data_IF_522138287138
#
_entry.id   IF_522138287138
#
_cell.length_a   1.000
_cell.length_b   1.000
_cell.length_c   1.000
_cell.angle_alpha   90.00
_cell.angle_beta   90.00
_cell.angle_gamma   90.00
#
_symmetry.space_group_name_H-M   'P 1'
#
loop_
_entity.id
_entity.type
_entity.pdbx_description
1 polymer ?
#
# COMPACT_ATOMS: atom_id res chain seq x y z
N UNK A 1 40.18 50.09 3.43
CA UNK A 1 41.68 49.33 3.01
C UNK A 1 41.73 47.98 3.65
N UNK A 2 41.95 47.24 2.77
CA UNK A 2 42.51 45.26 2.51
C UNK A 2 42.69 45.31 3.97
N UNK A 3 42.29 43.88 4.38
CA UNK A 3 42.55 42.53 4.32
C UNK A 3 41.70 41.51 4.42
N UNK A 4 41.55 40.67 3.82
CA UNK A 4 40.44 38.98 3.46
C UNK A 4 41.49 38.21 4.78
N UNK A 5 40.81 37.53 5.72
CA UNK A 5 40.98 35.97 5.44
C UNK A 5 40.27 34.76 5.24
N UNK A 6 40.50 33.93 4.52
CA UNK A 6 39.91 32.78 4.09
C UNK A 6 39.97 31.51 4.92
N UNK A 7 39.24 30.42 5.10
CA UNK A 7 39.75 29.65 5.92
C UNK A 7 39.05 28.39 4.78
N UNK A 8 39.73 27.75 3.81
CA UNK A 8 39.30 25.55 3.36
C UNK A 8 39.31 25.18 4.65
N UNK A 9 38.35 24.30 4.84
CA UNK A 9 38.77 23.07 4.99
C UNK A 9 38.01 21.95 4.01
N UNK A 10 39.30 21.54 3.12
CA UNK A 10 39.01 20.15 2.67
C UNK A 10 38.75 18.88 3.73
N UNK A 11 38.28 17.96 3.55
CA UNK A 11 38.26 16.86 4.22
C UNK A 11 38.57 16.19 3.28
N UNK A 12 39.50 14.71 3.26
CA UNK A 12 40.39 13.58 2.32
C UNK A 12 39.34 12.59 2.57
N UNK A 13 39.33 11.59 1.49
CA UNK A 13 38.97 10.29 1.22
C UNK A 13 39.52 9.48 2.28
N UNK A 14 39.10 8.12 2.53
CA UNK A 14 39.53 6.99 3.11
C UNK A 14 39.24 6.00 2.11
N UNK A 15 39.35 5.51 1.16
CA UNK A 15 39.13 4.24 0.16
C UNK A 15 39.85 3.38 1.12
N UNK A 16 38.82 2.11 1.71
CA UNK A 16 39.54 0.62 2.35
C UNK A 16 38.82 -0.19 1.45
N UNK A 17 39.79 -0.84 1.05
CA UNK A 17 39.69 -2.50 0.62
C UNK A 17 41.09 -2.80 0.93
N UNK A 18 40.92 -4.27 2.05
CA UNK A 18 42.16 -5.43 1.65
C UNK A 18 41.30 -6.62 2.59
N UNK A 19 41.45 -8.06 1.67
CA UNK A 19 40.87 -8.98 1.80
C UNK A 19 41.30 -9.85 3.25
N UNK A 20 40.38 -10.76 3.25
CA UNK A 20 40.28 -11.99 3.75
C UNK A 20 41.18 -12.31 5.45
N UNK A 21 40.67 -12.72 6.08
CA UNK A 21 40.25 -13.31 7.60
C UNK A 21 39.41 -14.25 8.37
N UNK A 22 39.53 -15.30 8.50
CA UNK A 22 38.60 -15.76 9.02
C UNK A 22 38.45 -16.11 10.48
N UNK A 23 37.41 -15.66 11.48
CA UNK A 23 37.35 -15.79 12.71
C UNK A 23 35.58 -15.55 12.74
N UNK A 24 35.98 -16.87 13.93
CA UNK A 24 34.33 -17.41 14.38
C UNK A 24 33.57 -16.50 15.26
N UNK A 25 32.77 -15.89 15.42
CA UNK A 25 31.93 -14.81 16.40
C UNK A 25 30.56 -15.14 16.34
N UNK A 26 29.90 -15.78 17.14
CA UNK A 26 28.85 -16.04 17.40
C UNK A 26 27.85 -14.87 17.95
N UNK A 27 26.80 -14.05 17.20
CA UNK A 27 25.88 -14.14 18.03
C UNK A 27 24.61 -12.65 16.62
N UNK A 28 23.59 -12.68 16.86
CA UNK A 28 23.03 -11.86 16.66
C UNK A 28 22.49 -11.33 15.15
N UNK A 29 21.36 -11.28 14.78
CA UNK A 29 20.94 -10.70 13.81
C UNK A 29 21.11 -10.33 12.36
N UNK A 30 20.64 -11.31 11.46
CA UNK A 30 20.41 -10.69 9.92
C UNK A 30 19.81 -11.91 9.40
N UNK A 31 18.33 -11.54 9.60
CA UNK A 31 17.04 -11.48 8.66
C UNK A 31 17.04 -10.60 7.94
N UNK A 32 16.93 -10.78 6.41
CA UNK A 32 17.02 -9.96 5.46
C UNK A 32 15.95 -8.99 5.54
N UNK A 33 16.21 -7.83 5.31
CA UNK A 33 15.69 -6.60 5.59
C UNK A 33 14.91 -6.71 3.84
N UNK A 34 13.59 -7.17 4.19
CA UNK A 34 12.68 -7.21 2.90
C UNK A 34 11.63 -6.44 3.34
N UNK A 35 11.54 -5.18 3.04
CA UNK A 35 10.40 -4.18 3.51
C UNK A 35 9.02 -4.26 3.80
N UNK A 36 9.84 -3.75 5.40
CA UNK A 36 8.73 -3.09 6.21
C UNK A 36 8.38 -1.72 6.20
N UNK A 37 7.51 -1.06 4.88
CA UNK A 37 6.63 0.04 5.23
C UNK A 37 5.49 -0.14 4.15
N UNK A 38 4.53 -0.74 4.66
CA UNK A 38 3.00 -0.21 4.39
C UNK A 38 1.98 -0.17 5.57
N UNK A 39 2.60 0.53 6.74
CA UNK A 39 1.38 1.03 7.38
C UNK A 39 -0.22 1.12 6.60
N UNK A 40 -1.35 0.22 6.82
CA UNK A 40 -2.05 0.21 6.01
C UNK A 40 -2.65 1.71 5.76
N UNK A 41 -2.58 2.28 4.52
CA UNK A 41 -3.08 3.70 4.11
C UNK A 41 -4.74 3.29 4.13
N UNK A 42 -5.66 4.02 4.42
CA UNK A 42 -6.68 4.10 4.39
C UNK A 42 -7.28 4.23 2.92
N UNK A 43 -7.84 3.02 2.88
CA UNK A 43 -8.66 3.16 1.17
C UNK A 43 -10.22 3.58 1.11
N UNK A 44 -10.72 3.98 2.17
CA UNK A 44 -12.02 4.35 2.80
C UNK A 44 -12.62 4.28 4.08
N UNK A 45 -13.86 5.32 4.18
CA UNK A 45 -14.68 5.62 4.95
C UNK A 45 -15.86 5.16 4.87
N UNK A 46 -16.86 5.23 5.83
CA UNK A 46 -18.33 4.52 6.13
C UNK A 46 -18.78 5.00 7.32
N UNK A 47 -19.70 5.13 7.43
CA UNK A 47 -20.18 5.11 8.81
C UNK A 47 -19.78 4.17 9.43
N UNK A 48 -19.69 2.64 8.80
CA UNK A 48 -19.76 1.34 9.72
C UNK A 48 -19.07 0.47 8.66
N UNK A 49 -18.63 -0.71 9.62
CA UNK A 49 -18.16 -1.94 8.58
C UNK A 49 -19.25 -2.76 7.87
N UNK A 50 -20.29 -2.20 8.06
CA UNK A 50 -21.71 -3.00 7.54
C UNK A 50 -22.79 -2.26 6.42
N UNK A 51 -21.88 -0.98 6.26
CA UNK A 51 -22.38 -0.21 5.19
C UNK A 51 -20.77 0.05 4.32
N UNK A 52 -21.29 -0.28 2.71
CA UNK A 52 -20.42 0.21 1.88
C UNK A 52 -19.65 1.72 2.11
N UNK A 53 -18.45 1.55 1.71
CA UNK A 53 -18.38 3.36 1.81
C UNK A 53 -18.84 3.98 0.12
N UNK A 54 -18.60 4.85 0.14
CA UNK A 54 -19.18 5.80 -1.28
C UNK A 54 -17.88 6.19 -1.83
N UNK A 55 -16.87 6.22 -1.63
CA UNK A 55 -15.59 6.20 -1.98
C UNK A 55 -14.74 5.44 -2.07
N UNK A 56 -13.42 4.83 -2.67
CA UNK A 56 -12.86 3.89 -2.35
C UNK A 56 -11.35 4.64 -2.79
N UNK A 57 -9.97 4.62 -2.64
CA UNK A 57 -8.53 4.68 -3.08
C UNK A 57 -8.13 3.23 -3.01
N UNK A 58 -7.79 2.95 -4.14
CA UNK A 58 -7.18 2.07 -4.24
C UNK A 58 -5.87 1.84 -5.47
N UNK A 59 -4.55 1.51 -5.44
CA UNK A 59 -3.24 1.90 -6.00
C UNK A 59 -3.43 3.36 -6.25
N UNK A 60 -3.69 4.24 -5.69
CA UNK A 60 -3.55 5.79 -5.82
C UNK A 60 -4.56 6.19 -7.25
N UNK A 61 -5.45 5.26 -7.04
CA UNK A 61 -6.91 6.06 -7.65
C UNK A 61 -8.24 6.19 -7.17
N UNK A 62 -8.73 6.81 -7.02
CA UNK A 62 -10.24 7.05 -6.99
C UNK A 62 -11.68 6.35 -7.44
N UNK A 63 -12.50 5.70 -6.80
CA UNK A 63 -13.49 5.18 -7.23
C UNK A 63 -14.81 5.61 -6.37
N UNK A 64 -15.48 5.88 -7.03
CA UNK A 64 -17.00 6.42 -6.61
C UNK A 64 -18.08 4.49 -6.78
N UNK A 65 -18.84 4.86 -6.01
CA UNK A 65 -19.61 3.61 -5.74
C UNK A 65 -20.79 3.52 -7.05
N UNK A 66 -21.00 2.78 -7.43
CA UNK A 66 -21.69 2.75 -8.41
C UNK A 66 -23.15 2.17 -8.68
N UNK A 67 -22.95 0.79 -8.18
CA UNK A 67 -24.43 0.10 -7.50
C UNK A 67 -24.07 -1.03 -6.87
N UNK A 68 -24.95 -1.22 -5.38
CA UNK A 68 -24.77 -2.49 -4.74
C UNK A 68 -25.84 -3.47 -5.31
N UNK A 69 -25.50 -4.73 -4.44
CA UNK A 69 -25.40 -6.12 -5.09
C UNK A 69 -25.21 -6.48 -6.49
N UNK A 70 -24.14 -5.88 -6.75
CA UNK A 70 -23.92 -6.49 -8.72
C UNK A 70 -24.10 -7.23 -8.82
N UNK A 71 -24.39 -7.58 -9.84
CA UNK A 71 -24.53 -8.98 -10.56
C UNK A 71 -22.87 -9.41 -11.32
N UNK A 72 -22.22 -8.48 -10.98
CA UNK A 72 -20.89 -8.26 -11.78
C UNK A 72 -20.16 -9.63 -11.27
N UNK A 73 -19.39 -10.45 -12.57
CA UNK A 73 -18.47 -11.38 -11.91
C UNK A 73 -17.19 -10.99 -11.13
N UNK A 74 -16.87 -10.94 -10.44
CA UNK A 74 -15.24 -10.67 -9.93
C UNK A 74 -14.14 -12.11 -10.22
N UNK A 75 -13.43 -11.23 -11.10
CA UNK A 75 -11.88 -11.84 -12.04
C UNK A 75 -11.06 -12.52 -11.46
N UNK A 76 -10.43 -11.30 -11.01
CA UNK A 76 -9.12 -11.28 -10.40
C UNK A 76 -9.29 -10.36 -8.93
N UNK A 77 -8.71 -11.19 -7.78
CA UNK A 77 -8.33 -10.72 -6.08
C UNK A 77 -7.38 -9.60 -6.36
N UNK A 78 -7.40 -8.47 -5.96
CA UNK A 78 -6.35 -7.35 -5.65
C UNK A 78 -6.03 -7.46 -4.47
N UNK A 79 -6.53 -7.54 -3.21
CA UNK A 79 -6.05 -7.54 -2.10
C UNK A 79 -6.87 -7.19 -0.80
N UNK A 80 -6.51 -7.39 0.09
CA UNK A 80 -7.56 -7.61 1.54
C UNK A 80 -7.37 -6.28 1.78
N UNK A 81 -8.91 -6.16 2.59
CA UNK A 81 -9.31 -5.00 3.69
C UNK A 81 -10.12 -5.08 5.24
N UNK A 82 -9.34 -4.59 6.25
CA UNK A 82 -9.89 -4.97 7.05
C UNK A 82 -10.50 -3.47 7.41
N UNK A 83 -11.64 -3.73 8.53
CA UNK A 83 -12.53 -2.46 8.94
C UNK A 83 -12.77 -2.74 10.49
N UNK A 84 -12.25 -1.35 10.93
CA UNK A 84 -12.56 -1.03 12.28
C UNK A 84 -13.28 0.31 12.41
N UNK A 85 -14.62 0.20 13.16
CA UNK A 85 -14.86 1.32 13.27
C UNK A 85 -15.54 2.11 11.68
N UNK A 86 -15.58 1.38 10.63
CA UNK A 86 -16.18 2.37 9.55
C UNK A 86 -14.94 2.90 8.59
N UNK A 87 -13.78 2.42 9.16
CA UNK A 87 -12.11 2.96 8.89
C UNK A 87 -11.83 2.00 7.94
N UNK A 88 -11.56 1.91 6.41
CA UNK A 88 -11.24 0.75 5.87
C UNK A 88 -9.72 1.15 5.28
N UNK A 89 -8.78 -0.17 5.77
CA UNK A 89 -7.30 -0.15 5.33
C UNK A 89 -7.11 -1.39 4.96
N UNK A 90 -5.88 -1.25 3.89
CA UNK A 90 -5.47 -2.35 2.89
C UNK A 90 -4.70 -3.00 4.06
N UNK A 91 -4.63 -4.60 4.13
CA UNK A 91 -4.27 -5.52 4.77
C UNK A 91 -3.30 -6.44 4.13
N UNK A 92 -2.62 -7.09 4.32
CA UNK A 92 -1.69 -7.74 3.92
C UNK A 92 -1.76 -9.32 3.82
N UNK A 93 -2.35 -9.72 5.36
CA UNK A 93 -1.61 -10.85 5.50
C UNK A 93 -3.22 -11.78 5.48
N UNK A 94 -4.44 -11.55 5.45
CA UNK A 94 -5.62 -12.07 5.29
C UNK A 94 -6.35 -12.05 6.21
N UNK A 95 -6.09 -11.05 7.24
CA UNK A 95 -6.56 -10.93 8.31
C UNK A 95 -7.95 -9.80 8.01
N UNK A 96 -8.19 -8.95 6.88
CA UNK A 96 -9.04 -8.72 6.62
C UNK A 96 -10.23 -9.45 5.54
N UNK A 97 -11.28 -9.63 6.56
CA UNK A 97 -12.35 -9.96 5.88
C UNK A 97 -13.29 -9.92 4.32
N UNK A 98 -12.82 -8.53 4.35
CA UNK A 98 -13.11 -7.98 2.78
C UNK A 98 -12.04 -7.78 2.10
N UNK A 99 -12.52 -8.32 0.70
CA UNK A 99 -11.75 -8.28 -0.37
C UNK A 99 -12.05 -7.31 -1.94
N UNK A 100 -11.03 -6.87 -2.49
CA UNK A 100 -11.14 -6.26 -3.26
C UNK A 100 -10.86 -7.25 -4.73
N UNK A 101 -11.25 -7.09 -5.79
CA UNK A 101 -11.51 -7.51 -7.03
C UNK A 101 -11.43 -6.28 -8.20
N UNK A 102 -10.94 -7.10 -9.30
CA UNK A 102 -11.28 -6.22 -10.43
C UNK A 102 -12.51 -6.85 -11.11
N UNK A 103 -13.26 -5.65 -11.90
CA UNK A 103 -14.61 -6.60 -12.90
C UNK A 103 -14.13 -6.49 -13.91
N UNK A 104 -13.90 -7.96 -14.68
CA UNK A 104 -13.94 -7.96 -15.90
C UNK A 104 -12.47 -8.08 -16.26
N UNK A 105 -11.54 -7.65 -17.42
CA UNK A 105 -10.71 -7.78 -18.02
C UNK A 105 -9.87 -6.31 -17.67
N UNK A 106 -8.73 -6.25 -16.75
CA UNK A 106 -8.28 -4.98 -16.53
C UNK A 106 -7.61 -4.10 -17.32
N UNK A 107 -7.44 -4.79 -18.70
CA UNK A 107 -6.93 -4.01 -19.97
C UNK A 107 -8.04 -3.54 -20.56
N UNK A 108 -9.33 -3.29 -20.10
CA UNK A 108 -10.35 -2.84 -20.98
C UNK A 108 -11.38 -2.04 -19.60
N UNK A 109 -11.68 -2.64 -18.58
CA UNK A 109 -12.46 -1.92 -18.07
C UNK A 109 -11.69 -1.96 -16.63
N UNK A 110 -11.58 -0.94 -15.72
CA UNK A 110 -11.13 -0.88 -14.71
C UNK A 110 -11.54 -0.58 -13.33
N UNK A 111 -13.42 -0.93 -13.55
CA UNK A 111 -14.35 -0.93 -12.29
C UNK A 111 -13.74 -1.71 -11.16
N UNK A 112 -13.87 -1.84 -10.22
CA UNK A 112 -13.70 -2.43 -9.00
C UNK A 112 -14.75 -3.33 -8.33
N UNK A 113 -15.21 -4.42 -8.34
CA UNK A 113 -15.43 -4.98 -7.14
C UNK A 113 -15.00 -4.94 -5.87
N UNK A 114 -16.23 -4.53 -4.67
CA UNK A 114 -15.57 -4.63 -3.51
C UNK A 114 -16.90 -5.31 -2.50
N UNK A 115 -16.05 -6.46 -1.79
CA UNK A 115 -16.66 -7.41 -1.41
C UNK A 115 -16.92 -7.09 0.01
N UNK A 116 -17.61 -7.31 1.19
CA UNK A 116 -18.18 -6.95 2.27
C UNK A 116 -19.60 -7.82 2.65
N UNK A 117 -19.65 -7.27 4.56
CA UNK A 117 -21.06 -8.10 4.62
C UNK A 117 -21.87 -7.23 3.93
N UNK A 118 -22.13 -6.28 3.21
CA UNK A 118 -22.96 -5.68 2.17
C UNK A 118 -22.96 -6.64 1.13
N UNK A 119 -22.48 -7.51 0.82
CA UNK A 119 -22.28 -7.98 -0.43
C UNK A 119 -21.46 -7.67 -1.50
N UNK A 120 -21.74 -7.62 -2.51
CA UNK A 120 -20.77 -7.21 -4.00
C UNK A 120 -21.10 -5.31 -4.31
N UNK A 121 -20.15 -5.26 -4.52
CA UNK A 121 -20.54 -3.37 -4.76
C UNK A 121 -19.65 -3.17 -5.62
N UNK A 122 -20.00 -2.66 -6.92
CA UNK A 122 -19.33 -2.04 -8.15
C UNK A 122 -18.70 -0.88 -8.26
N UNK A 123 -17.61 -0.48 -7.97
CA UNK A 123 -17.27 1.20 -8.00
C UNK A 123 -16.67 1.59 -9.26
N UNK A 124 -16.82 2.56 -9.82
CA UNK A 124 -15.78 3.00 -11.47
C UNK A 124 -15.28 3.96 -11.07
N UNK A 125 -13.95 4.04 -11.58
CA UNK A 125 -13.00 5.31 -11.54
C UNK A 125 -13.51 6.81 -11.46
N UNK A 126 -13.32 7.70 -10.72
CA UNK A 126 -14.19 8.79 -10.52
C UNK A 126 -12.95 9.71 -11.90
N UNK A 127 -13.67 10.00 -12.37
CA UNK A 127 -12.94 11.14 -13.59
C UNK A 127 -13.24 12.53 -12.57
N UNK A 128 -10.92 12.59 -12.46
CA UNK A 128 -10.46 13.90 -11.56
C UNK A 128 -10.98 15.52 -12.77
#
# INVERSE_FOLDING_TARGET
>A
MKIKITALAAALVIAGCSTHGNERQTNDNQTDEGQQNEMGSIVAKSPSCEIPPQTIEWAGKKYGLKEKNTSAEPVMKLGYVSCEGGKFKKDGDNSGTLVVYNHGDPRTNHDLIFAGKWGLTLYTMSQQ
#
